data_IF_666073213514
#
_entry.id   IF_666073213514
#
_cell.length_a   1.000
_cell.length_b   1.000
_cell.length_c   1.000
_cell.angle_alpha   90.00
_cell.angle_beta   90.00
_cell.angle_gamma   90.00
#
_symmetry.space_group_name_H-M   'P 1'
#
loop_
_entity.id
_entity.type
_entity.pdbx_description
1 polymer ?
#
# COMPACT_ATOMS: atom_id res chain seq x y z
N UNK A 1 4.51 0.08 -20.96
CA UNK A 1 5.44 -0.47 -19.65
C UNK A 1 4.61 -0.03 -18.67
N UNK A 2 3.72 0.15 -17.62
CA UNK A 2 3.20 0.90 -16.69
C UNK A 2 3.84 1.08 -15.18
N UNK A 3 4.46 1.04 -14.94
CA UNK A 3 5.19 1.43 -13.51
C UNK A 3 4.29 1.01 -12.35
N UNK A 4 4.31 -0.03 -12.23
CA UNK A 4 2.97 -0.35 -10.64
C UNK A 4 4.38 -0.75 -9.50
N UNK A 5 4.27 0.42 -8.72
CA UNK A 5 4.79 -0.27 -7.81
C UNK A 5 4.54 0.90 -6.16
N UNK A 6 3.26 0.42 -5.57
CA UNK A 6 2.64 0.90 -4.25
C UNK A 6 2.33 -0.21 -3.44
N UNK A 7 3.82 -1.01 -3.16
CA UNK A 7 3.54 -2.48 -2.29
C UNK A 7 2.93 -1.69 -1.13
N UNK A 8 2.19 -2.00 0.26
CA UNK A 8 2.18 -2.01 1.18
C UNK A 8 0.57 -2.09 1.53
N UNK A 9 -0.02 -2.30 2.48
CA UNK A 9 -1.02 -2.02 3.40
C UNK A 9 -1.39 -0.57 3.96
N UNK A 10 0.15 -0.06 4.26
CA UNK A 10 -0.05 1.72 5.02
C UNK A 10 -0.27 2.59 3.70
N UNK A 11 -1.54 3.65 3.94
CA UNK A 11 -1.17 4.44 2.62
C UNK A 11 -0.44 5.33 3.18
N UNK A 12 0.40 5.58 4.45
CA UNK A 12 1.24 6.63 4.50
C UNK A 12 2.70 6.37 3.48
N UNK A 13 2.90 5.07 2.58
CA UNK A 13 3.93 4.82 1.83
C UNK A 13 3.92 5.65 0.33
N UNK A 14 2.38 6.12 0.09
CA UNK A 14 2.11 7.06 -1.09
C UNK A 14 2.61 8.26 -1.05
N UNK A 15 3.42 8.59 0.44
CA UNK A 15 4.22 9.25 0.33
C UNK A 15 5.75 9.63 -0.19
N UNK A 16 6.46 8.18 -0.31
CA UNK A 16 7.78 7.70 -1.19
C UNK A 16 7.30 8.05 -2.73
N UNK A 17 6.01 7.95 -2.97
CA UNK A 17 5.46 8.27 -4.09
C UNK A 17 5.33 9.42 -4.66
N UNK A 18 4.70 10.54 -4.29
CA UNK A 18 3.74 11.60 -4.82
C UNK A 18 4.59 12.65 -4.26
N UNK A 19 5.17 12.95 -2.75
CA UNK A 19 5.77 13.88 -2.37
C UNK A 19 6.87 14.55 -3.58
N UNK A 20 6.50 15.84 -3.53
CA UNK A 20 7.53 16.93 -4.15
C UNK A 20 8.61 16.33 -3.46
N UNK A 21 9.53 16.36 -5.34
CA UNK A 21 10.85 16.55 -4.76
C UNK A 21 11.17 14.58 -4.91
N UNK A 22 10.59 13.82 -4.71
CA UNK A 22 10.40 12.04 -4.50
C UNK A 22 11.12 11.69 -5.94
N UNK A 23 12.42 10.89 -6.20
CA UNK A 23 12.69 10.82 -7.28
C UNK A 23 12.08 9.65 -7.80
N UNK A 24 11.03 8.84 -7.54
CA UNK A 24 9.91 8.12 -8.09
C UNK A 24 8.79 8.82 -8.14
N UNK A 25 8.83 10.35 -8.21
CA UNK A 25 7.83 10.70 -8.19
C UNK A 25 7.81 11.10 -9.90
N UNK A 26 7.34 9.99 -10.85
CA UNK A 26 7.58 10.09 -12.75
C UNK A 26 7.06 10.92 -13.02
N UNK A 27 5.72 11.32 -12.26
CA UNK A 27 5.34 12.73 -13.48
C UNK A 27 5.40 13.76 -12.74
N UNK A 28 6.45 14.31 -11.96
CA UNK A 28 7.10 15.62 -11.62
C UNK A 28 5.64 16.51 -10.57
N UNK A 29 4.79 15.74 -9.93
CA UNK A 29 3.43 16.35 -9.42
C UNK A 29 4.20 17.14 -8.31
N UNK A 30 3.74 18.36 -8.40
CA UNK A 30 4.34 19.44 -7.26
C UNK A 30 2.64 20.29 -6.67
N UNK A 31 2.40 19.48 -5.64
CA UNK A 31 1.33 20.24 -5.19
C UNK A 31 0.88 20.47 -3.47
N UNK A 32 0.78 21.71 -3.41
CA UNK A 32 1.13 21.62 -1.88
C UNK A 32 -0.28 21.16 -0.95
N UNK A 33 -1.09 20.61 -1.38
CA UNK A 33 -2.13 19.98 -0.88
C UNK A 33 -1.78 18.73 -0.78
N UNK A 34 -1.18 17.92 -1.59
CA UNK A 34 -1.15 16.27 -1.90
C UNK A 34 0.30 16.52 -0.75
N UNK A 35 1.15 17.23 -0.32
CA UNK A 35 2.18 17.66 0.31
C UNK A 35 1.59 17.41 1.71
N UNK A 36 0.83 18.29 1.79
CA UNK A 36 0.08 18.53 3.31
C UNK A 36 -0.67 17.60 3.96
N UNK A 37 -1.55 16.78 3.04
CA UNK A 37 -2.13 15.60 3.19
C UNK A 37 -1.32 14.19 3.87
N UNK A 38 -0.28 14.34 2.87
CA UNK A 38 1.03 13.61 2.86
C UNK A 38 1.37 13.60 4.43
N UNK A 39 1.77 14.67 5.07
CA UNK A 39 2.24 15.17 6.22
C UNK A 39 1.36 14.79 7.27
N UNK A 40 0.51 15.48 7.20
CA UNK A 40 -0.82 15.43 8.20
C UNK A 40 -1.35 14.02 8.63
N UNK A 41 -1.53 13.10 7.43
CA UNK A 41 -1.37 11.64 7.45
C UNK A 41 -0.25 10.19 7.96
N UNK A 42 0.53 11.28 7.79
CA UNK A 42 2.07 10.33 8.66
C UNK A 42 1.91 10.43 10.41
N UNK A 43 1.61 12.30 10.50
CA UNK A 43 1.58 12.75 12.01
C UNK A 43 0.02 11.84 12.52
N UNK A 44 -0.87 11.90 11.89
CA UNK A 44 -1.83 11.29 12.26
C UNK A 44 -1.45 9.71 13.13
N UNK A 45 -2.21 9.49 13.93
CA UNK A 45 -2.54 8.31 14.16
C UNK A 45 -3.22 7.26 13.64
N UNK A 46 -3.39 5.96 13.45
CA UNK A 46 -4.52 5.35 13.16
C UNK A 46 -5.49 5.28 13.50
N UNK A 47 -6.49 5.51 12.70
CA UNK A 47 -8.30 5.57 13.36
C UNK A 47 -9.11 6.39 11.95
N UNK A 48 -10.31 6.50 12.25
CA UNK A 48 -10.77 7.60 11.28
C UNK A 48 -10.52 9.07 10.90
N UNK A 49 -9.92 9.59 11.77
CA UNK A 49 -9.23 10.93 11.39
C UNK A 49 -7.81 10.53 9.87
N UNK A 50 -7.53 9.68 10.48
CA UNK A 50 -6.26 9.34 9.28
C UNK A 50 -6.93 8.87 7.87
N UNK A 51 -7.69 8.20 7.82
CA UNK A 51 -8.48 7.29 6.95
C UNK A 51 -9.52 8.68 6.25
N UNK A 52 -9.63 9.66 6.83
CA UNK A 52 -10.68 10.59 6.26
C UNK A 52 -8.99 11.54 5.93
N UNK A 53 -8.10 11.69 6.01
CA UNK A 53 -6.97 12.34 5.33
C UNK A 53 -6.81 12.01 4.17
N UNK A 54 -6.08 10.51 4.01
CA UNK A 54 -6.12 9.80 3.02
C UNK A 54 -7.15 9.36 1.98
N UNK A 55 -8.79 9.66 2.03
CA UNK A 55 -9.54 9.91 1.40
C UNK A 55 -9.30 10.89 0.71
N UNK A 56 -9.01 12.30 1.51
CA UNK A 56 -8.76 13.70 0.65
C UNK A 56 -7.72 13.92 -0.24
N UNK A 57 -6.82 13.15 0.25
CA UNK A 57 -5.86 12.73 -0.93
C UNK A 57 -6.06 12.43 -2.02
N UNK A 58 -6.81 11.06 -2.07
CA UNK A 58 -7.55 10.27 -2.87
C UNK A 58 -8.38 11.56 -3.52
N UNK A 59 -9.40 12.17 -3.60
CA UNK A 59 -10.33 13.03 -3.97
C UNK A 59 -9.01 14.32 -5.01
N UNK A 60 -7.97 14.64 -3.88
CA UNK A 60 -7.23 15.47 -4.61
C UNK A 60 -6.33 15.44 -5.90
N UNK A 61 -6.42 14.14 -6.15
CA UNK A 61 -5.84 13.18 -7.08
C UNK A 61 -6.85 13.31 -8.32
N UNK A 62 -7.80 12.91 -8.05
CA UNK A 62 -8.97 12.98 -8.44
C UNK A 62 -9.79 14.41 -9.40
N UNK A 63 -9.42 15.50 -8.65
CA UNK A 63 -9.87 17.08 -9.05
C UNK A 63 -9.05 17.25 -9.86
N UNK A 64 -7.30 16.85 -9.52
CA UNK A 64 -6.43 17.56 -10.34
C UNK A 64 -6.25 16.12 -11.69
N UNK A 65 -6.66 15.54 -11.97
CA UNK A 65 -6.41 14.23 -12.71
C UNK A 65 -4.70 13.81 -12.52
N UNK A 66 -4.45 13.84 -11.80
CA UNK A 66 -2.93 13.53 -11.87
C UNK A 66 -2.68 11.92 -12.38
N UNK A 67 -3.65 11.28 -11.85
CA UNK A 67 -3.70 9.83 -12.09
C UNK A 67 -4.69 9.29 -12.96
N UNK A 68 -4.74 8.23 -13.89
CA UNK A 68 -6.25 7.82 -14.38
C UNK A 68 -5.66 6.27 -13.76
N UNK A 69 -6.68 5.95 -12.41
CA UNK A 69 -6.72 4.50 -12.35
C UNK A 69 -7.50 3.82 -12.97
N UNK A 70 -6.88 2.68 -13.75
CA UNK A 70 -7.49 2.07 -14.91
C UNK A 70 -7.83 0.68 -14.04
N UNK A 71 -7.13 0.09 -13.45
CA UNK A 71 -7.53 -1.23 -12.67
C UNK A 71 -6.65 -1.65 -11.28
N UNK A 72 -7.36 -2.26 -10.34
CA UNK A 72 -6.68 -2.66 -9.54
C UNK A 72 -5.74 -4.08 -9.59
N UNK A 73 -4.94 -4.24 -8.77
CA UNK A 73 -4.52 -5.91 -9.06
C UNK A 73 -4.74 -6.75 -8.31
N UNK A 74 -5.39 -7.88 -8.81
CA UNK A 74 -5.66 -9.19 -8.32
C UNK A 74 -4.89 -10.27 -8.33
N UNK A 75 -4.12 -10.95 -7.23
CA UNK A 75 -3.44 -12.36 -6.86
C UNK A 75 -3.73 -12.79 -6.93
N UNK A 76 -3.73 -14.09 -7.09
CA UNK A 76 -4.14 -15.89 -7.29
C UNK A 76 -2.72 -16.52 -6.69
N UNK A 77 -2.58 -16.78 -5.66
CA UNK A 77 -1.60 -17.65 -5.13
C UNK A 77 -1.73 -18.54 -4.96
N UNK A 78 -0.88 -20.10 -5.75
CA UNK A 78 -1.45 -21.51 -5.85
C UNK A 78 -0.36 -21.97 -5.07
N UNK A 79 -0.81 -23.22 -4.45
CA UNK A 79 0.13 -23.91 -3.22
C UNK A 79 0.15 -25.22 -3.66
N UNK A 80 1.02 -26.10 -3.31
CA UNK A 80 1.06 -27.03 -2.75
C UNK A 80 -0.35 -27.72 -1.67
N UNK A 81 -0.95 -28.80 -1.19
CA UNK A 81 -1.65 -28.70 -0.59
C UNK A 81 -0.78 -28.67 0.84
N UNK A 82 0.08 -29.38 0.75
CA UNK A 82 1.04 -29.52 2.21
C UNK A 82 1.91 -28.21 2.54
N UNK A 83 1.81 -27.21 1.74
CA UNK A 83 2.36 -26.20 2.22
C UNK A 83 1.53 -25.08 3.20
N UNK A 84 2.26 -24.65 3.83
CA UNK A 84 1.64 -24.45 4.68
C UNK A 84 2.06 -22.47 5.22
N UNK A 85 1.36 -21.65 5.58
CA UNK A 85 1.89 -20.10 6.23
C UNK A 85 2.13 -19.32 5.30
N UNK A 86 1.59 -19.49 3.89
CA UNK A 86 1.92 -18.36 2.69
C UNK A 86 1.33 -17.23 2.97
N UNK A 87 0.44 -16.91 3.48
CA UNK A 87 0.56 -15.52 4.15
C UNK A 87 1.09 -14.65 5.51
N UNK A 88 1.57 -15.73 5.40
CA UNK A 88 2.94 -14.88 7.06
C UNK A 88 2.17 -15.09 8.26
N UNK A 89 2.39 -14.22 8.95
CA UNK A 89 1.72 -14.07 10.57
C UNK A 89 1.16 -12.82 10.43
N UNK A 90 -0.20 -13.01 11.77
CA UNK A 90 -1.03 -11.82 11.55
C UNK A 90 -0.14 -10.40 12.47
N UNK A 91 -0.50 -9.45 12.50
CA UNK A 91 0.30 -8.37 13.54
C UNK A 91 0.38 -8.64 14.98
N UNK A 92 -0.95 -9.33 15.05
CA UNK A 92 -0.71 -9.24 16.98
C UNK A 92 -0.89 -11.02 17.04
N UNK A 93 -0.63 -11.95 17.90
CA UNK A 93 -0.67 -13.05 18.33
C UNK A 93 -2.28 -13.66 18.17
N UNK A 94 -2.32 -14.76 17.35
CA UNK A 94 -3.97 -15.12 17.44
C UNK A 94 -4.15 -14.51 16.13
N UNK A 95 -4.08 -13.50 15.64
CA UNK A 95 -4.97 -12.68 14.31
C UNK A 95 -4.05 -13.45 13.47
N UNK A 96 -5.22 -13.39 12.67
CA UNK A 96 -4.70 -13.77 11.14
C UNK A 96 -4.55 -13.01 10.23
N UNK A 97 -3.40 -13.50 9.15
CA UNK A 97 -2.48 -12.70 8.47
C UNK A 97 -3.22 -12.00 7.56
N UNK A 98 -2.58 -10.80 7.24
CA UNK A 98 -3.37 -9.93 5.79
C UNK A 98 -3.29 -10.65 4.57
N UNK A 99 -4.35 -10.81 3.82
CA UNK A 99 -4.66 -11.83 2.76
C UNK A 99 -3.88 -11.39 1.30
N UNK A 100 -3.39 -9.58 1.66
CA UNK A 100 -2.94 -9.23 0.60
C UNK A 100 -1.51 -9.09 0.15
N UNK A 101 -0.84 -9.47 -0.77
CA UNK A 101 0.41 -9.81 -1.39
C UNK A 101 1.24 -8.34 -1.64
N UNK A 102 2.27 -7.45 -0.84
CA UNK A 102 2.74 -6.62 -1.13
C UNK A 102 3.81 -7.25 -2.15
N UNK A 103 4.73 -7.14 -1.79
CA UNK A 103 5.95 -7.71 -1.98
C UNK A 103 6.86 -8.57 -2.57
N UNK A 104 6.28 -10.04 -1.73
CA UNK A 104 6.20 -11.08 -1.96
C UNK A 104 5.89 -12.04 -0.46
N UNK A 105 6.56 -13.03 -0.13
CA UNK A 105 5.77 -13.90 0.98
C UNK A 105 7.26 -14.29 1.71
N UNK A 106 6.61 -13.88 3.12
CA UNK A 106 7.65 -14.28 4.39
C UNK A 106 8.36 -15.64 4.12
N UNK A 107 9.38 -16.14 3.45
CA UNK A 107 10.27 -17.65 3.72
C UNK A 107 10.15 -18.20 5.29
N UNK A 108 10.60 -16.93 5.54
CA UNK A 108 10.46 -17.70 7.20
C UNK A 108 9.86 -18.75 8.30
N UNK A 109 8.57 -17.83 7.68
CA UNK A 109 7.65 -18.84 8.52
C UNK A 109 6.78 -20.15 7.36
N UNK A 110 7.47 -19.90 6.53
CA UNK A 110 6.43 -21.49 5.45
C UNK A 110 7.11 -22.66 5.59
N UNK A 111 6.42 -23.90 6.19
CA UNK A 111 6.65 -25.06 5.75
C UNK A 111 5.73 -25.97 5.32
N UNK A 112 6.32 -27.28 5.34
CA UNK A 112 5.55 -28.35 4.59
C UNK A 112 5.30 -29.45 5.48
N UNK A 113 3.87 -29.91 5.70
CA UNK A 113 3.78 -31.19 6.35
C UNK A 113 4.50 -32.31 5.34
N UNK A 114 4.88 -33.66 5.69
CA UNK A 114 4.73 -34.95 5.07
C UNK A 114 3.65 -35.77 5.49
#
# INVERSE_FOLDING_TARGET
MAFRNHPGTDPDRENNWWYTGSPVNFGRMADPEIDRLLDEGRETAPGEARDAIFQDLTRRFAEEVYNVWLSTAVWAIATQPDVHNILGYGPEAGSDAFPGVATGHDVAGIWVSR
#
